data_IF_775127016150
#
_entry.id   IF_775127016150
#
_cell.length_a   1.000
_cell.length_b   1.000
_cell.length_c   1.000
_cell.angle_alpha   90.00
_cell.angle_beta   90.00
_cell.angle_gamma   90.00
#
_symmetry.space_group_name_H-M   'P 1'
#
loop_
_entity.id
_entity.type
_entity.pdbx_description
1 polymer ?
#
# COMPACT_ATOMS: atom_id res chain seq x y z
N UNK A 1 -20.65 -13.27 -19.41
CA UNK A 1 -21.05 -12.54 -18.16
C UNK A 1 -20.25 -13.12 -16.86
N UNK A 2 -19.84 -12.69 -16.52
CA UNK A 2 -18.24 -12.55 -15.56
C UNK A 2 -18.98 -12.79 -14.00
N UNK A 3 -17.83 -13.68 -13.56
CA UNK A 3 -18.61 -14.08 -12.08
C UNK A 3 -16.64 -13.22 -11.34
N UNK A 4 -17.08 -12.46 -10.27
CA UNK A 4 -16.37 -11.89 -9.63
C UNK A 4 -16.46 -12.22 -8.21
N UNK A 5 -15.00 -12.94 -7.60
CA UNK A 5 -15.13 -12.98 -6.18
C UNK A 5 -14.29 -11.57 -5.56
N UNK A 6 -15.38 -10.99 -4.58
CA UNK A 6 -14.46 -10.20 -3.88
C UNK A 6 -14.50 -10.58 -2.29
N UNK A 7 -13.23 -10.85 -2.15
CA UNK A 7 -12.64 -11.26 -1.16
C UNK A 7 -12.42 -9.74 0.34
N UNK A 8 -13.30 -10.39 1.20
CA UNK A 8 -12.85 -9.51 2.23
C UNK A 8 -12.83 -10.26 4.11
N UNK A 9 -12.37 -9.73 4.85
CA UNK A 9 -12.66 -9.57 5.93
C UNK A 9 -13.28 -8.99 7.31
N UNK A 10 -14.77 -9.79 7.65
CA UNK A 10 -15.45 -9.19 8.28
C UNK A 10 -15.13 -8.00 9.58
N UNK A 11 -13.69 -8.98 10.40
CA UNK A 11 -13.71 -8.73 11.68
C UNK A 11 -12.07 -7.87 11.38
N UNK A 12 -11.46 -7.94 10.16
CA UNK A 12 -10.31 -6.96 10.18
C UNK A 12 -10.39 -5.26 10.65
N UNK A 13 -9.49 -5.31 11.45
CA UNK A 13 -10.06 -3.68 12.04
C UNK A 13 -9.49 -2.31 11.07
N UNK A 14 -8.07 -2.73 10.37
CA UNK A 14 -8.17 -1.69 9.33
C UNK A 14 -8.29 -2.24 7.81
N UNK A 15 -9.40 -2.47 7.33
CA UNK A 15 -9.75 -3.76 5.99
C UNK A 15 -9.38 -2.34 4.62
N UNK A 16 -8.67 -2.58 3.87
CA UNK A 16 -8.36 -1.70 2.68
C UNK A 16 -9.53 -1.28 1.79
N UNK A 17 -10.86 -1.43 2.48
CA UNK A 17 -12.26 -0.97 1.83
C UNK A 17 -13.09 -0.96 3.44
N UNK A 18 -13.60 -0.16 3.40
CA UNK A 18 -15.00 0.00 3.99
C UNK A 18 -15.93 -0.48 3.56
N UNK A 19 -16.65 -0.88 4.60
CA UNK A 19 -18.50 -1.52 4.04
C UNK A 19 -19.08 -0.63 2.97
N UNK A 20 -18.59 0.73 2.75
CA UNK A 20 -19.61 1.25 1.45
C UNK A 20 -19.20 1.04 0.13
N UNK A 21 -18.04 0.95 0.31
CA UNK A 21 -16.85 1.46 -0.57
C UNK A 21 -17.33 -0.47 -1.48
N UNK A 22 -17.42 -1.59 -0.66
CA UNK A 22 -17.60 -2.48 -0.55
C UNK A 22 -18.94 -2.88 -1.75
N UNK A 23 -19.86 -2.42 -0.93
CA UNK A 23 -21.26 -2.04 -1.42
C UNK A 23 -21.52 -1.53 -2.69
N UNK A 24 -20.67 -0.14 -3.06
CA UNK A 24 -20.08 0.27 -4.52
C UNK A 24 -19.79 -0.79 -5.14
N UNK A 25 -18.86 -1.49 -5.16
CA UNK A 25 -18.37 -2.66 -6.31
C UNK A 25 -19.37 -3.11 -6.28
N UNK A 26 -20.22 -4.03 -5.51
CA UNK A 26 -21.23 -4.68 -6.07
C UNK A 26 -22.48 -4.01 -6.92
N UNK A 27 -22.87 -2.59 -6.69
CA UNK A 27 -23.87 -2.15 -7.17
C UNK A 27 -22.74 -1.53 -8.52
N UNK A 28 -21.82 -1.09 -8.62
CA UNK A 28 -21.22 -0.61 -10.21
C UNK A 28 -20.88 -2.17 -10.91
N UNK A 29 -21.34 -3.52 -10.39
CA UNK A 29 -20.52 -4.62 -10.72
C UNK A 29 -21.63 -4.50 -11.66
N UNK A 30 -22.96 -4.90 -10.60
CA UNK A 30 -24.48 -4.88 -11.82
C UNK A 30 -24.46 -4.01 -12.48
N UNK A 31 -24.67 -3.11 -12.78
CA UNK A 31 -24.71 -2.47 -13.62
C UNK A 31 -23.72 -2.61 -15.00
N UNK A 32 -22.69 -3.29 -14.73
CA UNK A 32 -22.00 -3.85 -15.61
C UNK A 32 -22.08 -5.18 -16.14
N UNK A 33 -23.56 -5.88 -15.49
CA UNK A 33 -23.64 -7.14 -15.69
C UNK A 33 -22.47 -7.96 -15.77
N UNK A 34 -21.94 -7.61 -14.27
CA UNK A 34 -20.98 -8.66 -13.63
C UNK A 34 -21.63 -8.97 -12.69
N UNK A 35 -21.40 -10.44 -12.44
CA UNK A 35 -22.06 -11.12 -11.08
C UNK A 35 -20.98 -11.36 -9.61
N UNK A 36 -20.49 -9.95 -9.30
CA UNK A 36 -19.91 -10.09 -8.34
C UNK A 36 -20.25 -10.18 -6.63
N UNK A 37 -19.74 -10.99 -5.77
CA UNK A 37 -20.01 -11.51 -4.80
C UNK A 37 -18.79 -11.22 -3.54
N UNK A 38 -19.64 -11.08 -2.49
CA UNK A 38 -18.58 -10.37 -1.14
C UNK A 38 -18.67 -11.97 -0.46
N UNK A 39 -16.87 -12.56 -0.61
CA UNK A 39 -16.48 -14.02 0.27
C UNK A 39 -15.81 -13.71 1.26
N UNK A 40 -16.06 -14.56 2.30
CA UNK A 40 -15.13 -14.34 3.12
C UNK A 40 -13.68 -15.71 3.01
N UNK A 41 -13.08 -15.53 4.20
CA UNK A 41 -11.66 -16.87 3.66
C UNK A 41 -12.45 -18.40 3.60
N UNK A 42 -13.58 -18.48 4.40
CA UNK A 42 -14.35 -19.91 4.54
C UNK A 42 -14.92 -20.31 3.53
N UNK A 43 -15.09 -19.08 2.75
CA UNK A 43 -15.98 -19.54 1.21
C UNK A 43 -14.69 -19.70 0.25
N UNK A 44 -14.06 -19.49 0.30
CA UNK A 44 -12.54 -19.04 -0.41
C UNK A 44 -12.48 -20.62 -0.91
N UNK A 45 -12.90 -21.69 -0.36
CA UNK A 45 -13.00 -23.32 -1.22
C UNK A 45 -13.79 -22.83 -2.31
N UNK A 46 -14.73 -21.74 -2.54
CA UNK A 46 -15.43 -22.20 -3.91
C UNK A 46 -14.69 -20.88 -4.90
N UNK A 47 -13.47 -20.28 -4.53
CA UNK A 47 -12.70 -20.31 -5.43
C UNK A 47 -12.82 -20.61 -6.99
N UNK A 48 -12.74 -21.56 -7.37
CA UNK A 48 -13.06 -22.32 -8.66
C UNK A 48 -14.37 -22.21 -9.45
N UNK A 49 -15.79 -21.10 -8.97
CA UNK A 49 -16.65 -21.02 -9.45
C UNK A 49 -16.35 -19.85 -9.61
N UNK A 50 -15.34 -18.88 -9.56
CA UNK A 50 -15.11 -17.60 -10.28
C UNK A 50 -14.04 -17.25 -11.56
N UNK A 51 -14.35 -16.69 -12.18
CA UNK A 51 -13.64 -15.72 -13.14
C UNK A 51 -12.53 -15.06 -13.01
N UNK A 52 -13.00 -14.36 -11.73
CA UNK A 52 -11.68 -12.83 -11.23
C UNK A 52 -12.06 -13.06 -9.78
N UNK A 53 -10.77 -13.12 -8.85
CA UNK A 53 -10.42 -12.72 -7.68
C UNK A 53 -10.01 -10.97 -7.35
N UNK A 54 -10.35 -10.28 -6.69
CA UNK A 54 -10.64 -9.12 -5.86
C UNK A 54 -10.03 -9.50 -4.49
N UNK A 55 -8.98 -9.28 -4.44
CA UNK A 55 -8.79 -9.14 -2.76
C UNK A 55 -8.90 -7.63 -1.81
N UNK A 56 -9.89 -8.11 -0.79
CA UNK A 56 -10.03 -6.62 0.01
C UNK A 56 -9.71 -6.72 1.53
N UNK A 57 -8.90 -8.06 1.49
CA UNK A 57 -8.44 -7.98 2.98
C UNK A 57 -6.63 -7.71 3.21
N UNK A 58 -6.86 -7.75 4.22
CA UNK A 58 -4.80 -7.33 4.08
C UNK A 58 -4.32 -8.57 3.49
N UNK A 59 -2.95 -8.21 2.64
CA UNK A 59 -2.00 -8.95 1.95
C UNK A 59 -0.37 -9.01 2.55
N UNK A 60 -0.31 -10.16 2.65
CA UNK A 60 0.75 -10.44 3.32
C UNK A 60 1.46 -12.09 3.03
N UNK A 61 3.04 -11.76 3.14
CA UNK A 61 3.36 -13.48 2.52
C UNK A 61 2.97 -14.43 3.34
N UNK A 62 2.77 -13.99 4.84
CA UNK A 62 2.64 -15.91 5.76
C UNK A 62 0.71 -15.31 6.08
N UNK A 63 0.15 -14.65 5.15
CA UNK A 63 -1.29 -14.69 4.91
C UNK A 63 -2.00 -15.44 4.19
N UNK A 64 -3.38 -15.44 4.18
CA UNK A 64 -4.51 -16.63 3.30
C UNK A 64 -4.14 -16.10 2.40
N UNK A 65 -4.50 -14.50 2.01
CA UNK A 65 -4.80 -14.03 0.98
C UNK A 65 -4.03 -13.99 0.20
N UNK A 66 -1.98 -14.30 0.31
CA UNK A 66 -1.07 -14.42 -0.56
C UNK A 66 -1.44 -16.17 -1.33
N UNK A 67 -1.91 -17.07 -0.16
CA UNK A 67 -1.91 -18.23 -0.88
C UNK A 67 -3.52 -18.61 -1.82
N UNK A 68 -4.48 -17.80 -1.73
CA UNK A 68 -5.48 -17.54 -2.78
C UNK A 68 -5.06 -16.70 -3.98
N UNK A 69 -3.95 -15.75 -3.73
CA UNK A 69 -3.69 -14.79 -5.14
C UNK A 69 -3.11 -16.03 -6.06
N UNK A 70 -1.98 -16.82 -5.30
CA UNK A 70 -1.36 -18.08 -5.88
C UNK A 70 -2.55 -19.21 -6.39
N UNK A 71 -3.00 -19.25 -5.63
CA UNK A 71 -4.33 -20.59 -6.09
C UNK A 71 -4.90 -19.90 -7.45
N UNK A 72 -5.31 -18.47 -7.51
CA UNK A 72 -6.35 -17.91 -8.67
C UNK A 72 -5.67 -17.80 -9.62
N UNK A 73 -3.98 -16.96 -9.61
CA UNK A 73 -2.85 -16.99 -10.78
C UNK A 73 -2.73 -18.31 -11.16
N UNK A 74 -2.47 -19.84 -10.58
CA UNK A 74 -2.06 -21.28 -11.24
C UNK A 74 -3.41 -21.81 -11.90
N UNK A 75 -4.65 -21.01 -11.93
CA UNK A 75 -5.63 -21.52 -12.40
C UNK A 75 -6.60 -20.78 -13.29
N UNK A 76 -5.62 -20.00 -13.60
CA UNK A 76 -5.96 -18.39 -14.98
C UNK A 76 -7.09 -17.81 -14.13
N UNK A 77 -7.35 -17.56 -13.23
CA UNK A 77 -8.29 -16.71 -12.23
C UNK A 77 -7.68 -15.17 -12.20
N UNK A 78 -8.67 -14.51 -13.10
CA UNK A 78 -7.76 -12.91 -13.19
C UNK A 78 -8.02 -12.19 -11.80
N UNK A 79 -6.52 -11.84 -11.37
CA UNK A 79 -6.59 -11.95 -9.67
C UNK A 79 -6.02 -9.84 -9.52
N UNK A 80 -6.29 -9.71 -8.61
CA UNK A 80 -5.86 -8.38 -8.04
C UNK A 80 -6.24 -8.37 -6.81
N UNK A 81 -4.76 -8.33 -5.56
CA UNK A 81 -3.49 -7.94 -6.44
C UNK A 81 -3.11 -9.92 -6.47
N UNK A 82 -1.83 -9.71 -7.39
CA UNK A 82 -1.30 -11.13 -8.11
C UNK A 82 -0.15 -11.32 -7.16
N UNK A 83 -0.27 -12.99 -6.89
CA UNK A 83 1.43 -12.88 -6.17
C UNK A 83 2.60 -12.17 -6.38
N UNK A 84 2.86 -11.86 -7.44
CA UNK A 84 4.45 -11.20 -7.71
C UNK A 84 4.46 -9.57 -7.08
N UNK A 85 3.18 -9.21 -7.67
CA UNK A 85 2.69 -7.72 -6.56
C UNK A 85 2.68 -7.89 -5.41
N UNK A 86 2.19 -8.71 -4.54
CA UNK A 86 2.64 -8.97 -2.70
C UNK A 86 3.73 -8.95 -2.58
N UNK A 87 4.14 -9.86 -3.54
CA UNK A 87 5.80 -10.26 -2.44
C UNK A 87 7.02 -8.84 -2.79
N UNK A 88 6.23 -8.40 -4.04
CA UNK A 88 7.71 -6.81 -4.60
C UNK A 88 6.89 -6.11 -3.50
N UNK A 89 5.43 -5.58 -3.03
CA UNK A 89 5.39 -4.71 -2.52
C UNK A 89 5.70 -4.84 -0.56
N UNK A 90 5.51 -5.98 -0.57
CA UNK A 90 5.59 -6.41 1.01
C UNK A 90 6.73 -6.68 1.76
N UNK A 91 8.01 -6.31 0.69
CA UNK A 91 9.47 -6.43 1.44
C UNK A 91 9.88 -4.59 0.96
N UNK A 92 10.69 -3.97 2.11
CA UNK A 92 10.77 -2.93 2.06
C UNK A 92 12.35 -2.87 1.52
N UNK A 93 13.06 -3.68 1.75
CA UNK A 93 14.47 -3.69 1.47
C UNK A 93 14.41 -4.24 0.40
N UNK A 94 13.44 -4.77 -0.70
CA UNK A 94 13.29 -4.93 -2.05
C UNK A 94 13.22 -4.11 -2.89
N UNK A 95 11.86 -3.10 -2.35
CA UNK A 95 11.76 -1.87 -2.42
C UNK A 95 12.69 -0.65 -2.98
N UNK A 96 14.00 -0.77 -1.48
CA UNK A 96 14.83 0.20 -1.45
C UNK A 96 15.56 -0.33 -2.44
N UNK A 97 15.72 -1.70 -2.90
CA UNK A 97 17.22 -2.08 -3.99
C UNK A 97 16.51 -1.81 -5.19
N UNK A 98 15.33 -1.69 -5.76
CA UNK A 98 14.44 -1.37 -6.70
C UNK A 98 14.66 -0.15 -7.18
N UNK A 99 14.63 0.57 -6.09
CA UNK A 99 14.17 2.12 -6.45
C UNK A 99 16.03 2.43 -6.38
N UNK A 100 16.92 2.41 -5.57
CA UNK A 100 18.41 2.59 -6.43
C UNK A 100 18.72 2.46 -7.35
N UNK A 101 18.40 1.12 -8.01
CA UNK A 101 19.06 0.46 -9.14
C UNK A 101 18.02 0.87 -10.74
N UNK A 102 16.34 1.50 -9.95
CA UNK A 102 15.98 2.06 -10.93
C UNK A 102 16.13 3.64 -11.62
N UNK A 103 17.11 4.24 -10.36
CA UNK A 103 17.13 5.68 -10.13
C UNK A 103 15.32 6.48 -9.61
N UNK A 104 14.84 5.59 -8.94
CA UNK A 104 13.82 6.38 -8.56
C UNK A 104 14.18 7.19 -7.21
N UNK A 105 13.68 8.35 -7.22
CA UNK A 105 14.11 9.08 -5.90
C UNK A 105 13.41 8.70 -5.09
N UNK A 106 14.51 7.95 -3.75
CA UNK A 106 13.55 7.48 -2.62
C UNK A 106 14.73 8.44 -1.80
N UNK A 107 14.13 7.95 0.01
CA UNK A 107 14.68 8.59 1.20
C UNK A 107 16.17 7.69 1.02
N UNK A 108 17.16 8.32 1.46
CA UNK A 108 18.35 7.03 1.86
C UNK A 108 18.54 6.28 2.92
N UNK A 109 18.41 5.11 2.88
CA UNK A 109 18.44 3.96 3.38
C UNK A 109 19.62 3.00 3.50
N UNK A 110 19.53 2.32 5.24
CA UNK A 110 20.80 1.35 5.64
C UNK A 110 20.35 0.35 6.48
N UNK A 111 21.03 -0.91 5.74
CA UNK A 111 20.21 -1.74 6.46
C UNK A 111 20.91 -2.05 7.76
N UNK A 112 20.53 -2.54 8.66
CA UNK A 112 20.51 -3.13 10.05
C UNK A 112 20.57 -4.61 10.24
N UNK A 113 21.73 -5.13 10.49
CA UNK A 113 21.55 -6.49 11.37
C UNK A 113 21.91 -6.90 12.66
N UNK A 114 20.82 -7.67 13.23
CA UNK A 114 21.54 -8.21 14.69
C UNK A 114 22.69 -8.29 15.43
N UNK A 115 23.52 -8.85 14.43
CA UNK A 115 24.55 -9.45 14.41
C UNK A 115 25.89 -7.82 14.85
N UNK A 116 25.19 -6.95 14.55
CA UNK A 116 26.45 -6.20 14.48
C UNK A 116 25.71 -4.68 15.25
N UNK A 117 26.79 -4.02 15.87
CA UNK A 117 26.79 -3.29 16.83
C UNK A 117 26.25 -1.60 15.89
N UNK A 118 25.89 -0.65 16.41
CA UNK A 118 25.90 0.38 15.67
C UNK A 118 25.90 1.67 16.71
N UNK A 119 26.45 2.89 16.28
CA UNK A 119 26.34 4.12 17.22
C UNK A 119 25.23 4.76 15.96
N UNK A 120 24.82 5.88 17.23
CA UNK A 120 23.66 6.99 16.34
C UNK A 120 24.59 7.66 15.53
N UNK A 121 26.13 8.43 15.62
CA UNK A 121 26.64 8.96 14.75
C UNK A 121 26.95 8.85 13.34
N UNK A 122 27.28 7.38 13.14
CA UNK A 122 27.37 6.47 12.24
C UNK A 122 26.27 6.78 11.23
N UNK A 123 25.24 6.62 11.91
CA UNK A 123 23.89 6.73 10.96
C UNK A 123 23.80 7.61 10.49
N UNK A 124 23.90 8.55 11.54
CA UNK A 124 22.98 10.17 10.93
C UNK A 124 24.24 10.94 10.02
N UNK A 125 25.77 10.24 9.87
CA UNK A 125 26.26 10.62 8.96
C UNK A 125 25.78 10.44 8.01
N UNK A 126 25.12 9.16 7.67
CA UNK A 126 24.97 9.07 5.89
C UNK A 126 22.95 9.28 6.35
N UNK A 127 22.11 9.31 6.96
CA UNK A 127 20.92 9.33 6.71
C UNK A 127 20.35 11.01 7.16
N UNK A 128 21.51 11.80 7.87
CA UNK A 128 20.71 13.10 8.61
C UNK A 128 20.10 12.50 10.14
N UNK A 129 19.65 13.58 11.06
CA UNK A 129 18.95 13.41 12.23
C UNK A 129 18.09 14.34 12.09
N UNK A 130 16.73 14.13 12.70
CA UNK A 130 16.88 12.47 13.18
C UNK A 130 16.24 11.40 11.79
N UNK A 131 16.65 10.11 12.17
CA UNK A 131 16.12 9.21 10.78
C UNK A 131 15.45 8.15 11.28
N UNK A 132 14.23 7.43 10.65
CA UNK A 132 13.59 6.27 11.33
C UNK A 132 14.06 4.68 11.28
N UNK A 133 13.53 4.27 12.19
CA UNK A 133 14.30 2.44 12.35
C UNK A 133 12.56 2.34 11.94
N UNK A 134 12.87 0.82 10.80
CA UNK A 134 11.04 0.10 10.07
C UNK A 134 11.55 -1.32 10.45
N UNK A 135 10.43 -1.73 10.31
CA UNK A 135 10.55 -3.49 10.67
C UNK A 135 10.42 -3.99 8.65
N UNK A 136 11.22 -4.82 7.68
CA UNK A 136 11.25 -4.75 6.62
C UNK A 136 9.36 -5.17 6.32
N UNK A 137 9.03 -5.86 7.21
CA UNK A 137 7.64 -6.62 6.42
C UNK A 137 6.65 -5.75 7.37
N UNK A 138 6.70 -5.03 8.21
CA UNK A 138 5.61 -3.80 9.08
C UNK A 138 4.53 -3.45 8.04
N UNK A 139 3.24 -3.44 8.68
CA UNK A 139 2.22 -2.39 7.52
C UNK A 139 1.83 -1.32 8.58
N UNK A 140 1.22 -0.45 8.18
CA UNK A 140 0.19 0.47 8.84
C UNK A 140 1.21 1.37 10.03
N UNK A 141 1.99 1.50 9.18
CA UNK A 141 3.54 2.39 10.49
C UNK A 141 3.64 1.47 11.78
N UNK A 142 3.49 0.45 11.94
CA UNK A 142 3.50 -0.66 12.86
C UNK A 142 5.34 -0.49 13.44
N UNK A 143 5.67 -0.72 14.22
CA UNK A 143 7.08 -1.26 14.71
C UNK A 143 8.03 -0.09 13.66
N UNK A 144 7.63 1.30 13.67
CA UNK A 144 8.44 2.19 13.09
C UNK A 144 8.71 2.90 14.88
N UNK A 145 9.97 3.53 14.81
CA UNK A 145 10.68 4.23 15.47
C UNK A 145 11.15 5.47 14.79
N UNK A 146 11.30 6.85 15.34
CA UNK A 146 11.68 7.95 14.92
C UNK A 146 12.80 8.28 16.28
N UNK A 147 14.32 8.31 15.48
CA UNK A 147 15.31 8.13 16.45
C UNK A 147 15.97 9.85 16.17
N UNK A 148 16.05 10.16 17.52
CA UNK A 148 17.11 11.38 17.88
C UNK A 148 18.46 11.55 18.59
N UNK A 149 18.32 10.52 18.94
CA UNK A 149 19.92 10.22 20.11
C UNK A 149 20.11 9.03 19.92
N UNK A 150 21.90 8.23 20.83
CA UNK A 150 21.90 7.07 20.95
C UNK A 150 21.15 6.84 21.79
N UNK A 151 20.43 6.91 23.30
CA UNK A 151 19.76 6.51 23.72
C UNK A 151 18.46 6.19 22.89
N UNK A 152 17.44 6.59 22.47
CA UNK A 152 16.57 6.27 21.94
C UNK A 152 17.04 5.19 20.81
N UNK A 153 18.17 5.16 20.01
CA UNK A 153 18.72 4.34 19.32
C UNK A 153 19.32 2.66 19.88
N UNK A 154 19.50 2.82 21.44
CA UNK A 154 19.59 1.59 21.85
C UNK A 154 18.25 1.30 21.78
N UNK A 155 17.16 1.80 22.92
CA UNK A 155 15.85 1.38 23.00
C UNK A 155 15.28 0.52 21.96
N UNK A 156 15.51 1.32 20.61
CA UNK A 156 14.30 0.94 19.42
C UNK A 156 15.26 -0.08 18.96
N UNK A 157 16.63 -0.30 19.11
CA UNK A 157 16.80 -1.46 18.43
C UNK A 157 16.95 -3.02 19.66
N UNK A 158 17.25 -2.80 20.72
CA UNK A 158 17.38 -3.70 21.73
C UNK A 158 15.26 -4.36 21.86
N UNK A 159 14.03 -3.39 21.27
CA UNK A 159 12.80 -4.02 20.86
C UNK A 159 12.63 -4.49 19.64
N UNK A 160 13.40 -3.73 18.95
CA UNK A 160 13.29 -4.14 16.94
C UNK A 160 13.29 -5.54 16.83
N UNK A 161 14.88 -5.61 16.78
CA UNK A 161 15.63 -6.59 17.10
C UNK A 161 15.21 -8.29 18.07
N UNK A 162 14.23 -8.58 18.55
CA UNK A 162 13.34 -8.93 18.76
C UNK A 162 12.35 -9.63 18.00
N UNK A 163 12.06 -8.95 17.13
CA UNK A 163 10.81 -9.10 16.21
C UNK A 163 11.31 -9.15 14.79
N UNK A 164 12.28 -8.92 14.45
CA UNK A 164 13.06 -9.21 13.29
C UNK A 164 14.83 -9.21 13.25
N UNK A 165 15.50 -9.93 12.40
CA UNK A 165 16.86 -9.88 12.36
C UNK A 165 17.60 -8.93 11.61
N UNK A 166 16.43 -8.26 10.74
CA UNK A 166 16.96 -7.12 9.79
C UNK A 166 15.81 -6.07 9.65
N UNK A 167 16.39 -3.93 10.09
CA UNK A 167 16.13 -3.65 9.97
C UNK A 167 16.08 -2.54 8.87
N UNK A 168 15.40 -1.86 8.59
CA UNK A 168 15.35 -0.49 7.60
C UNK A 168 16.25 0.83 8.31
N UNK A 169 17.30 1.00 8.47
CA UNK A 169 17.37 2.95 8.79
C UNK A 169 17.00 3.41 7.33
N UNK A 170 16.04 4.45 8.01
CA UNK A 170 15.93 5.61 6.68
C UNK A 170 15.80 6.99 7.09
N UNK A 171 16.53 8.00 6.25
CA UNK A 171 16.25 9.27 5.82
C UNK A 171 14.70 9.98 6.32
N UNK A 172 14.74 10.84 7.49
CA UNK A 172 13.40 11.05 7.91
C UNK A 172 13.49 12.44 6.88
N UNK A 173 12.21 12.45 6.42
CA UNK A 173 11.61 14.12 5.40
C UNK A 173 10.52 14.36 5.89
N UNK A 174 10.49 15.26 6.69
CA UNK A 174 9.26 16.05 7.05
C UNK A 174 8.62 16.74 6.07
N UNK A 175 7.24 16.49 5.79
CA UNK A 175 6.29 17.30 5.07
C UNK A 175 4.86 17.13 6.29
N UNK A 176 4.13 18.22 4.99
CA UNK A 176 2.20 18.63 6.18
C UNK A 176 1.82 17.56 5.58
N UNK A 177 2.22 16.81 4.33
CA UNK A 177 1.23 15.39 4.15
C UNK A 177 1.65 14.57 2.98
N UNK A 178 1.72 13.63 3.24
CA UNK A 178 2.08 12.45 2.09
C UNK A 178 1.00 11.98 1.07
N UNK A 179 1.53 12.14 -0.51
CA UNK A 179 0.73 12.27 -1.64
C UNK A 179 0.81 10.45 -1.65
N UNK A 180 -0.31 10.32 -1.74
CA UNK A 180 -1.04 8.77 -2.22
C UNK A 180 -1.44 9.01 -3.90
N UNK A 181 -1.02 8.43 -4.52
CA UNK A 181 -0.97 8.11 -6.14
C UNK A 181 -1.64 6.72 -6.24
N UNK A 182 -2.94 6.49 -6.76
CA UNK A 182 -3.68 5.32 -6.88
C UNK A 182 -2.87 5.19 -8.30
N UNK A 183 -2.45 3.69 -8.85
CA UNK A 183 -2.46 3.92 -10.58
C UNK A 183 -3.21 2.07 -10.86
N UNK A 184 -3.79 2.29 -11.36
CA UNK A 184 -4.37 0.96 -12.45
C UNK A 184 -3.76 0.92 -13.80
N UNK A 185 -3.37 -0.57 -13.85
CA UNK A 185 -2.56 -0.40 -15.50
C UNK A 185 -1.84 -0.07 -15.88
N UNK A 186 -0.83 0.93 -14.94
CA UNK A 186 0.09 1.89 -15.18
C UNK A 186 0.00 3.40 -15.49
N UNK A 187 -1.83 3.59 -15.25
CA UNK A 187 -2.14 5.04 -15.32
C UNK A 187 -3.29 5.22 -13.74
N UNK A 188 -2.68 6.88 -13.50
CA UNK A 188 -3.11 7.82 -12.32
C UNK A 188 -4.76 7.18 -12.18
N UNK A 189 -5.21 6.77 -11.34
CA UNK A 189 -6.61 6.62 -11.21
C UNK A 189 -7.58 7.46 -9.88
N UNK A 190 -6.60 7.85 -9.13
CA UNK A 190 -6.85 8.67 -8.30
C UNK A 190 -5.43 9.45 -7.31
N UNK A 191 -6.03 10.85 -6.54
CA UNK A 191 -4.85 11.64 -5.70
C UNK A 191 -5.11 11.61 -4.57
N UNK A 192 -4.42 11.60 -3.91
CA UNK A 192 -4.82 11.71 -2.35
C UNK A 192 -3.86 12.50 -1.36
N UNK A 193 -4.04 13.33 -0.54
CA UNK A 193 -3.16 14.38 0.06
C UNK A 193 -3.52 13.56 1.63
N UNK A 194 -2.76 12.64 2.40
CA UNK A 194 -2.76 12.11 3.71
C UNK A 194 -2.32 13.20 4.73
N UNK A 195 -2.77 13.75 5.54
CA UNK A 195 -2.16 14.74 6.74
C UNK A 195 -1.34 13.90 7.42
N UNK A 196 -0.08 14.49 7.83
CA UNK A 196 0.50 14.10 9.59
C UNK A 196 -1.12 13.68 10.50
N UNK A 197 -1.03 13.04 11.22
CA UNK A 197 -1.88 12.93 12.67
C UNK A 197 -1.36 14.54 13.70
N UNK A 198 -2.64 15.05 14.29
CA UNK A 198 -2.37 16.41 14.99
C UNK A 198 -1.02 16.64 16.12
N UNK A 199 0.38 16.85 15.81
CA UNK A 199 1.45 16.50 16.41
C UNK A 199 2.33 15.25 16.19
N UNK A 200 1.93 14.63 15.34
CA UNK A 200 2.44 13.60 15.26
C UNK A 200 2.93 13.63 13.97
N UNK A 201 4.26 12.97 13.41
CA UNK A 201 5.14 12.80 12.47
C UNK A 201 4.50 11.71 11.34
N UNK A 202 3.83 10.99 11.74
CA UNK A 202 2.68 9.95 10.94
C UNK A 202 1.10 10.10 10.73
N UNK A 203 0.77 10.17 9.61
CA UNK A 203 -0.76 9.88 9.10
C UNK A 203 -1.36 9.48 10.13
N UNK A 204 -0.77 8.43 10.77
CA UNK A 204 -1.83 7.69 11.77
C UNK A 204 -0.92 7.82 13.23
N UNK A 205 -1.90 8.34 14.44
CA UNK A 205 -1.42 8.09 15.64
C UNK A 205 -1.87 6.61 16.51
N UNK A 206 -1.22 5.92 16.48
CA UNK A 206 -1.43 4.62 17.68
C UNK A 206 -1.66 4.84 18.81
N UNK A 207 -1.62 6.01 19.09
CA UNK A 207 -2.21 6.30 20.95
C UNK A 207 -3.39 6.62 20.41
N UNK A 208 -4.26 5.57 21.58
CA UNK A 208 -5.72 5.91 21.75
C UNK A 208 -6.10 6.82 22.40
N UNK A 209 -7.26 7.47 21.57
CA UNK A 209 -7.88 8.47 22.83
C UNK A 209 -8.72 7.70 23.57
N UNK A 210 -8.90 8.20 24.77
CA UNK A 210 -9.86 7.65 25.86
C UNK A 210 -11.32 6.84 25.19
N UNK A 211 -11.74 7.58 23.84
CA UNK A 211 -12.88 6.78 22.92
C UNK A 211 -12.58 5.45 22.25
N UNK A 212 -11.32 5.15 22.22
CA UNK A 212 -10.59 3.86 21.39
C UNK A 212 -9.94 4.23 19.94
N UNK A 213 -10.73 5.56 19.60
CA UNK A 213 -10.46 5.98 17.82
C UNK A 213 -8.98 5.86 17.67
N UNK A 214 -8.42 5.79 16.79
CA UNK A 214 -7.15 6.08 15.81
C UNK A 214 -7.47 7.46 15.67
N UNK A 215 -6.29 7.97 16.31
CA UNK A 215 -6.25 9.54 15.63
C UNK A 215 -5.83 9.55 14.18
N UNK A 216 -6.48 9.47 13.12
CA UNK A 216 -6.06 9.73 11.62
C UNK A 216 -5.68 11.25 11.19
N UNK A 217 -4.79 11.44 10.84
CA UNK A 217 -5.06 13.10 10.17
C UNK A 217 -6.32 12.80 8.95
N UNK A 218 -6.16 14.53 8.54
CA UNK A 218 -7.36 14.98 7.41
C UNK A 218 -6.67 14.24 6.03
N UNK A 219 -7.94 13.88 5.13
CA UNK A 219 -7.34 13.61 3.59
C UNK A 219 -7.82 14.14 2.64
N UNK A 220 -7.39 14.83 2.05
CA UNK A 220 -8.06 15.67 0.66
C UNK A 220 -7.69 14.81 -0.53
N UNK A 221 -8.65 14.34 -1.02
CA UNK A 221 -9.12 13.85 -2.63
C UNK A 221 -8.77 15.00 -3.64
N UNK A 222 -7.83 14.83 -4.52
CA UNK A 222 -7.80 16.04 -5.83
C UNK A 222 -8.03 15.97 -7.30
N UNK A 223 -9.08 15.78 -7.80
CA UNK A 223 -7.96 15.64 -9.51
C UNK A 223 -6.99 15.23 -10.06
N UNK A 224 -6.56 14.46 -10.40
CA UNK A 224 -5.33 14.04 -11.50
C UNK A 224 -4.77 15.18 -11.74
N UNK A 225 -5.39 16.14 -12.75
CA UNK A 225 -4.00 17.68 -13.26
C UNK A 225 -4.43 18.45 -11.88
N UNK A 226 -4.78 18.36 -10.80
CA UNK A 226 -4.07 19.35 -9.59
C UNK A 226 -2.94 18.77 -9.05
N UNK A 227 -2.74 17.15 -9.64
CA UNK A 227 -1.80 16.47 -8.61
C UNK A 227 -0.36 17.34 -9.38
N UNK A 228 0.94 17.27 -8.99
CA UNK A 228 2.15 18.00 -9.63
C UNK A 228 2.34 17.20 -10.51
N UNK A 229 2.77 17.27 -11.74
CA UNK A 229 3.24 16.27 -12.85
C UNK A 229 4.58 15.26 -12.33
N UNK A 230 5.19 16.45 -11.70
CA UNK A 230 6.37 15.08 -10.93
C UNK A 230 6.09 14.08 -10.03
N UNK A 231 5.28 14.53 -9.34
CA UNK A 231 4.30 13.56 -8.33
C UNK A 231 3.90 12.33 -9.39
N UNK A 232 3.06 12.98 -10.19
CA UNK A 232 2.46 11.89 -10.81
C UNK A 232 3.25 10.83 -12.02
N UNK A 233 4.22 11.72 -12.87
CA UNK A 233 5.58 11.11 -13.37
C UNK A 233 6.54 9.72 -12.56
N UNK A 234 6.79 10.27 -11.12
CA UNK A 234 7.56 9.59 -10.03
C UNK A 234 6.68 8.19 -9.68
N UNK A 235 5.64 8.35 -9.48
CA UNK A 235 4.52 7.50 -9.10
C UNK A 235 4.38 6.38 -10.46
N UNK A 236 4.38 6.87 -11.62
CA UNK A 236 3.60 5.81 -12.85
C UNK A 236 5.14 4.97 -12.88
N UNK A 237 6.35 5.87 -12.80
CA UNK A 237 7.99 5.31 -13.41
C UNK A 237 8.20 3.93 -11.90
N UNK A 238 7.39 4.03 -10.59
CA UNK A 238 7.75 3.41 -9.54
C UNK A 238 7.19 2.40 -9.84
N UNK A 239 5.41 2.49 -9.94
CA UNK A 239 4.70 1.06 -10.19
C UNK A 239 4.69 0.70 -11.57
N UNK A 240 5.62 1.19 -12.25
CA UNK A 240 6.16 0.31 -13.38
C UNK A 240 7.40 -0.50 -13.22
N UNK A 241 7.68 -0.75 -12.10
CA UNK A 241 8.72 -1.87 -11.46
C UNK A 241 8.33 -2.62 -10.74
N UNK A 242 7.31 -2.88 -10.08
CA UNK A 242 5.77 -3.66 -9.85
C UNK A 242 5.05 -4.42 -10.62
N UNK A 243 4.11 -3.76 -11.41
CA UNK A 243 3.61 -4.40 -12.65
C UNK A 243 2.37 -3.40 -13.32
N UNK A 244 1.28 -3.85 -13.38
CA UNK A 244 0.22 -3.70 -14.10
C UNK A 244 -0.84 -3.58 -13.05
N UNK A 245 -1.14 -3.80 -11.93
CA UNK A 245 -1.92 -3.85 -10.72
C UNK A 245 -2.87 -3.16 -10.65
N UNK A 246 -3.13 -2.76 -9.27
CA UNK A 246 -3.72 -1.70 -8.91
C UNK A 246 -2.92 -1.49 -7.55
N UNK A 247 -2.22 0.16 -7.38
CA UNK A 247 -1.29 -0.33 -6.59
C UNK A 247 -1.29 1.54 -5.95
N UNK A 248 -1.42 2.02 -4.89
CA UNK A 248 -0.98 3.14 -3.69
C UNK A 248 0.62 3.30 -4.21
N UNK A 249 1.03 4.06 -4.47
CA UNK A 249 2.57 4.81 -4.42
C UNK A 249 2.18 6.11 -2.98
N UNK A 250 2.84 5.98 -2.13
CA UNK A 250 3.30 7.00 -1.41
C UNK A 250 4.21 8.41 -1.86
N UNK A 251 4.20 8.90 -1.39
CA UNK A 251 5.27 10.20 -2.27
C UNK A 251 5.27 11.33 -1.41
N UNK A 252 6.30 11.83 -1.01
CA UNK A 252 6.37 13.18 -0.60
C UNK A 252 7.11 14.13 -1.41
N UNK A 253 6.55 15.42 -1.26
CA UNK A 253 7.14 16.58 -1.96
C UNK A 253 7.94 17.24 -1.37
N UNK A 254 9.49 17.45 -1.80
CA UNK A 254 10.45 18.62 -1.00
C UNK A 254 11.04 19.01 -1.89
N UNK A 255 11.02 20.41 -1.82
CA UNK A 255 12.26 21.25 -2.71
C UNK A 255 11.25 21.12 -4.44
N UNK A 256 10.59 20.56 -4.52
CA UNK A 256 10.26 20.27 -6.56
C UNK A 256 10.92 19.06 -6.83
N UNK A 257 10.96 17.87 -5.58
CA UNK A 257 11.53 16.85 -5.81
C UNK A 257 10.47 15.71 -5.51
N UNK A 258 9.93 14.93 -5.64
CA UNK A 258 9.08 14.10 -5.83
C UNK A 258 10.15 12.69 -5.05
N UNK A 259 9.88 12.00 -4.18
CA UNK A 259 10.24 10.86 -3.31
C UNK A 259 9.72 10.03 -3.14
N UNK A 260 9.74 9.11 -3.53
CA UNK A 260 8.69 7.72 -3.33
C UNK A 260 9.17 6.97 -1.70
N UNK A 261 8.21 7.06 -0.87
CA UNK A 261 8.30 6.56 0.17
C UNK A 261 7.79 5.13 0.28
N UNK A 262 6.54 4.71 -0.24
CA UNK A 262 6.02 3.04 -0.20
C UNK A 262 5.58 3.02 -1.46
N UNK A 263 5.24 1.70 -2.22
CA UNK A 263 4.28 1.59 -2.99
C UNK A 263 3.71 0.07 -2.13
N UNK A 264 2.24 0.55 -2.28
CA UNK A 264 1.66 -0.81 -1.40
C UNK A 264 0.24 -1.63 -2.92
N UNK A 265 0.16 -3.24 -2.56
CA UNK A 265 -0.18 -3.68 -3.44
C UNK A 265 -2.00 -3.50 -3.21
N UNK A 266 -2.22 -3.20 -2.44
CA UNK A 266 -3.52 -3.61 -1.84
C UNK A 266 -3.87 -2.43 -1.20
N UNK A 267 -3.70 -0.80 -2.26
CA UNK A 267 -4.25 0.60 -1.55
C UNK A 267 -5.67 0.14 -0.40
N UNK A 268 -5.94 1.38 0.06
CA UNK A 268 -7.41 1.43 0.51
C UNK A 268 -8.12 2.49 -0.74
N UNK A 269 -9.31 2.06 -0.41
CA UNK A 269 -10.16 2.43 -0.94
C UNK A 269 -11.57 2.35 -0.37
N UNK A 270 -11.39 3.69 0.07
CA UNK A 270 -13.07 4.19 1.00
C UNK A 270 -13.63 4.77 1.03
N UNK A 271 -15.02 4.94 0.77
CA UNK A 271 -16.30 5.48 0.35
C UNK A 271 -15.69 7.04 1.07
N UNK A 272 -15.86 8.36 -0.06
CA UNK A 272 -15.83 9.75 0.09
C UNK A 272 -14.92 9.91 0.83
N UNK A 273 -13.50 8.99 0.65
CA UNK A 273 -12.07 9.39 0.08
C UNK A 273 -11.67 9.18 -1.44
N UNK A 274 -11.04 8.04 -1.37
CA UNK A 274 -10.77 7.80 -2.74
C UNK A 274 -11.45 8.43 -3.85
N UNK A 275 -12.83 7.65 -3.48
CA UNK A 275 -13.89 7.50 -4.86
C UNK A 275 -14.78 9.40 -4.69
N UNK A 276 -13.90 10.18 -3.93
CA UNK A 276 -14.02 11.51 -3.29
C UNK A 276 -14.58 12.09 -4.71
N UNK A 277 -13.54 12.24 -5.85
CA UNK A 277 -13.86 12.88 -7.11
C UNK A 277 -14.38 12.42 -8.12
N UNK A 278 -13.77 10.83 -7.97
CA UNK A 278 -14.19 10.09 -9.50
C UNK A 278 -15.73 9.53 -8.81
N UNK A 279 -16.40 9.28 -7.83
CA UNK A 279 -17.71 8.36 -7.21
C UNK A 279 -17.35 6.74 -8.05
N UNK A 280 -18.68 6.65 -8.59
CA UNK A 280 -18.67 5.48 -9.48
C UNK A 280 -17.70 5.07 -10.36
N UNK A 281 -17.38 6.24 -11.15
CA UNK A 281 -16.13 5.75 -12.43
C UNK A 281 -14.92 5.21 -11.64
N UNK A 282 -14.45 5.65 -10.60
CA UNK A 282 -13.47 4.98 -9.24
C UNK A 282 -13.37 3.01 -9.88
N UNK A 283 -14.64 3.03 -9.39
CA UNK A 283 -15.13 1.44 -9.01
C UNK A 283 -15.47 0.72 -10.51
N UNK A 284 -16.11 1.44 -11.70
CA UNK A 284 -16.21 1.51 -13.03
C UNK A 284 -14.66 0.78 -13.45
N UNK A 285 -13.72 1.66 -13.04
CA UNK A 285 -12.80 1.52 -14.05
C UNK A 285 -12.37 -0.01 -13.42
N UNK A 286 -11.89 -0.19 -12.11
CA UNK A 286 -11.29 -1.20 -11.14
C UNK A 286 -12.11 -2.28 -11.75
N UNK A 287 -13.70 -2.94 -12.20
CA UNK A 287 -14.01 -3.55 -12.86
C UNK A 287 -13.52 -3.88 -13.73
N UNK A 288 -13.68 -3.00 -14.71
CA UNK A 288 -13.39 -2.96 -16.30
C UNK A 288 -12.33 -3.39 -16.57
N UNK A 289 -11.04 -3.19 -15.76
CA UNK A 289 -9.63 -3.37 -15.88
C UNK A 289 -10.06 -5.33 -15.51
N UNK A 290 -10.78 -5.88 -14.76
CA UNK A 290 -10.80 -7.54 -14.88
C UNK A 290 -11.65 -7.68 -16.19
N UNK A 291 -12.53 -7.03 -17.09
CA UNK A 291 -13.16 -7.44 -17.84
C UNK A 291 -11.84 -7.65 -18.91
N UNK A 292 -10.68 -6.53 -19.10
CA UNK A 292 -10.10 -6.45 -20.04
C UNK A 292 -8.86 -7.88 -19.63
N UNK A 293 -8.51 -7.73 -18.30
CA UNK A 293 -8.16 -9.25 -17.89
C UNK A 293 -8.40 -10.56 -18.46
N UNK A 294 -9.95 -10.56 -18.29
CA UNK A 294 -10.69 -12.00 -18.98
C UNK A 294 -10.72 -12.13 -20.40
N UNK A 295 -10.70 -10.69 -20.81
CA UNK A 295 -10.63 -11.13 -22.67
C UNK A 295 -9.07 -11.14 -22.57
N UNK A 296 -8.62 -10.96 -22.55
CA UNK A 296 -7.17 -11.51 -23.11
C UNK A 296 -6.62 -12.97 -22.55
N UNK A 297 -7.32 -13.46 -21.88
CA UNK A 297 -7.18 -14.63 -21.21
C UNK A 297 -7.81 -15.95 -21.72
N UNK A 298 -8.95 -15.40 -22.48
CA UNK A 298 -9.80 -15.83 -23.26
C UNK A 298 -9.64 -15.74 -25.05
N UNK A 299 -8.42 -15.30 -25.27
CA UNK A 299 -8.31 -15.09 -26.54
C UNK A 299 -7.01 -15.37 -27.10
N UNK A 300 -6.43 -16.33 -26.04
CA UNK A 300 -5.32 -16.97 -26.44
C UNK A 300 -5.88 -18.88 -26.16
#
# INVERSE_FOLDING_TARGET
RYNLAILYDPDEKFPPSDKDALNKFLEVARKMNIHAELITEEEATRLMEFDALFIRATTALNHYTFRLAQRAAMNDIAVIDDPESIIRCTNKVYLCELFEKARIPAPASQLLFRSNEYSFGEISERLGAPFILKIPDGSFSVGMHKVASDEELRAALDEMFRHSSVLLAQEFIPTEFDWRIGLLDGEPLFACKYYMAKGHWQIYNHAHDDTGRNLCGAWETVPIYKAPQKVLDTAVKAAALIGKGLYGVDLKLINGRAVVIEINDNPSIDHKVEDAVLGDELYYRILNHFVHCLNRLHAQ
#
